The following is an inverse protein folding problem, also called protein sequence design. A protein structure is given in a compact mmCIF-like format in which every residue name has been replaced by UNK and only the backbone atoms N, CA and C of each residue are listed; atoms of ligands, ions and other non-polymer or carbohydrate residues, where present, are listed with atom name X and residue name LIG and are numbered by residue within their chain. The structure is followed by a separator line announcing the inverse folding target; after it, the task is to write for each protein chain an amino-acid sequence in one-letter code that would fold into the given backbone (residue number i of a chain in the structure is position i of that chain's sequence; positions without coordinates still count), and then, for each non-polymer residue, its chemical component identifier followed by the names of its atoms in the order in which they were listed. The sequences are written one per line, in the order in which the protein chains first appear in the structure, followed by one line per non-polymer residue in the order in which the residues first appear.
data_IF_213874667070
#
_entry.id   IF_213874667070
#
_cell.length_a   1.000
_cell.length_b   1.000
_cell.length_c   1.000
_cell.angle_alpha   90.00
_cell.angle_beta   90.00
_cell.angle_gamma   90.00
#
_symmetry.space_group_name_H-M   'P 1'
#
loop_
_entity.id
_entity.type
_entity.pdbx_description
1 polymer ?
#
# COMPACT_ATOMS: atom_id res chain seq x y z
N UNK A 1 18.50 14.63 6.23
CA UNK A 1 17.46 14.08 5.76
C UNK A 1 16.98 12.81 7.27
N UNK A 2 15.53 13.49 7.05
CA UNK A 2 15.31 12.75 8.81
C UNK A 2 14.82 10.87 7.42
N UNK A 3 15.64 10.19 9.00
CA UNK A 3 15.51 8.13 8.50
C UNK A 3 16.26 8.51 7.16
N UNK A 4 17.35 8.76 6.51
CA UNK A 4 18.02 8.24 5.38
C UNK A 4 17.88 6.91 5.27
N UNK A 5 18.33 5.90 6.25
CA UNK A 5 18.08 4.61 6.45
C UNK A 5 16.72 4.06 7.15
N UNK A 6 16.18 2.90 6.84
CA UNK A 6 14.82 3.04 7.68
C UNK A 6 15.11 2.51 9.07
N UNK A 7 14.41 3.26 10.10
CA UNK A 7 14.44 3.18 11.75
C UNK A 7 13.08 2.53 11.96
N UNK A 8 13.20 1.98 12.83
CA UNK A 8 12.19 0.89 13.55
C UNK A 8 11.65 1.53 14.67
N UNK A 9 9.95 1.74 14.38
CA UNK A 9 9.13 1.94 15.73
C UNK A 9 8.21 0.99 16.66
N UNK A 10 8.02 0.92 17.64
CA UNK A 10 6.67 0.32 17.76
C UNK A 10 5.22 1.30 17.25
N UNK A 11 4.84 0.28 16.81
CA UNK A 11 3.56 0.74 16.43
C UNK A 11 2.49 1.85 16.97
N UNK A 12 1.88 1.20 18.53
CA UNK A 12 1.54 1.53 19.33
C UNK A 12 2.49 3.39 19.71
N UNK A 13 3.62 3.16 19.52
CA UNK A 13 4.63 4.51 19.53
C UNK A 13 4.38 5.38 18.53
N UNK A 14 4.56 4.79 17.61
CA UNK A 14 4.40 5.78 16.50
C UNK A 14 2.90 6.61 15.91
N UNK A 15 2.08 5.75 16.37
CA UNK A 15 0.78 5.60 16.74
C UNK A 15 0.57 7.19 17.60
N UNK A 16 0.86 6.91 19.18
CA UNK A 16 0.46 7.70 19.82
C UNK A 16 1.89 9.17 19.70
N UNK A 17 3.00 9.11 18.54
CA UNK A 17 3.63 10.48 17.91
C UNK A 17 3.02 11.36 17.43
N UNK A 18 2.39 10.33 16.05
CA UNK A 18 1.58 11.04 14.99
C UNK A 18 0.51 11.81 15.73
N UNK A 19 -0.52 11.36 16.22
CA UNK A 19 -1.55 11.78 16.85
C UNK A 19 -1.05 13.02 17.77
N UNK A 20 -0.05 13.27 18.75
CA UNK A 20 0.45 14.03 19.76
C UNK A 20 0.92 15.30 18.35
N UNK A 21 1.15 15.19 17.24
CA UNK A 21 2.15 15.86 16.33
C UNK A 21 0.89 16.65 15.09
N UNK A 22 -0.29 15.90 15.22
CA UNK A 22 -1.31 16.33 14.22
C UNK A 22 -2.29 16.34 14.71
N UNK A 23 -2.92 16.01 15.62
CA UNK A 23 -4.21 15.33 16.21
C UNK A 23 -4.74 14.63 15.62
N UNK A 24 -4.33 13.87 14.33
CA UNK A 24 -5.13 12.31 13.76
C UNK A 24 -4.64 11.04 13.73
N UNK A 25 -4.86 10.36 13.81
CA UNK A 25 -4.70 8.70 13.85
C UNK A 25 -3.71 8.75 13.00
N UNK A 26 -2.78 7.76 12.47
CA UNK A 26 -1.82 6.72 11.51
C UNK A 26 -2.57 6.40 10.39
N UNK A 27 -2.28 6.51 9.47
CA UNK A 27 -2.86 6.28 8.13
C UNK A 27 -3.40 4.73 8.57
N UNK A 28 -4.54 4.21 7.84
CA UNK A 28 -5.53 3.06 8.12
C UNK A 28 -4.42 1.66 7.72
N UNK A 29 -3.27 1.79 7.07
CA UNK A 29 -2.74 0.93 6.50
C UNK A 29 -1.76 0.38 7.45
N UNK A 30 -1.72 1.75 8.47
CA UNK A 30 -0.38 1.49 9.30
C UNK A 30 -0.78 1.58 11.20
N UNK A 31 -2.13 1.64 11.22
CA UNK A 31 -2.69 2.06 12.67
C UNK A 31 -2.83 0.32 13.64
N UNK A 32 -2.06 0.69 14.31
CA UNK A 32 -2.17 -0.25 15.33
C UNK A 32 -3.55 -0.77 15.96
N UNK A 33 -4.07 -2.29 16.53
CA UNK A 33 -4.94 -2.46 16.90
C UNK A 33 -4.99 -1.65 18.22
N UNK A 34 -6.65 -1.46 18.46
CA UNK A 34 -6.74 -0.44 19.44
C UNK A 34 -6.90 -1.25 21.00
N UNK A 35 -6.25 -1.18 21.53
CA UNK A 35 -6.07 -1.92 23.01
C UNK A 35 -6.37 -1.24 23.99
N UNK A 36 -7.17 -1.58 24.87
CA UNK A 36 -7.36 -1.09 26.61
C UNK A 36 -6.01 -1.08 27.62
N UNK A 37 -5.49 -0.27 27.73
CA UNK A 37 -4.43 -0.07 28.81
C UNK A 37 -5.18 0.51 30.25
N UNK A 38 -4.27 -0.42 31.35
CA UNK A 38 -4.48 0.14 32.95
C UNK A 38 -3.67 1.20 32.68
N UNK A 39 -3.60 1.99 34.23
CA UNK A 39 -3.44 2.76 34.12
C UNK A 39 -1.79 2.86 34.48
N UNK A 40 -1.09 2.03 34.64
CA UNK A 40 0.66 1.41 34.74
C UNK A 40 0.74 1.50 33.43
N UNK A 41 0.66 0.68 32.71
CA UNK A 41 0.66 0.81 30.95
C UNK A 41 0.38 2.25 30.70
N UNK A 42 -0.72 2.80 31.00
CA UNK A 42 -0.57 3.89 30.31
C UNK A 42 0.41 5.22 30.52
N UNK A 43 1.13 4.85 31.87
CA UNK A 43 2.01 5.51 32.47
C UNK A 43 3.10 5.48 31.54
N UNK A 44 3.48 3.97 31.82
CA UNK A 44 4.59 3.44 31.11
C UNK A 44 5.18 3.98 29.39
N UNK A 45 3.78 3.67 28.90
CA UNK A 45 3.27 4.51 27.70
C UNK A 45 3.97 5.77 27.14
N UNK A 46 3.33 6.87 28.36
CA UNK A 46 3.80 7.99 27.97
C UNK A 46 5.53 8.51 28.29
N UNK A 47 5.77 7.69 29.10
CA UNK A 47 7.36 8.14 29.58
C UNK A 47 7.86 7.60 27.93
N UNK A 48 7.53 6.66 27.00
CA UNK A 48 8.08 5.75 26.10
C UNK A 48 7.93 7.01 24.93
N UNK A 49 7.03 7.37 24.62
CA UNK A 49 6.63 8.80 23.67
C UNK A 49 7.44 10.27 24.68
N UNK A 50 6.95 10.40 25.32
CA UNK A 50 8.15 11.17 25.93
C UNK A 50 9.88 11.56 25.35
N UNK A 51 9.87 10.26 25.77
CA UNK A 51 11.53 9.93 25.71
C UNK A 51 11.60 9.93 23.77
N UNK A 52 10.65 9.03 22.95
CA UNK A 52 11.03 9.30 21.63
C UNK A 52 10.44 10.85 21.14
N UNK A 53 9.88 11.57 21.88
CA UNK A 53 9.93 12.58 21.03
C UNK A 53 10.94 13.38 21.24
N UNK A 54 11.82 13.20 22.70
CA UNK A 54 13.06 14.20 22.80
C UNK A 54 13.93 13.69 21.84
N UNK A 55 14.09 12.32 21.02
CA UNK A 55 15.34 12.67 20.43
C UNK A 55 14.66 12.83 19.01
N UNK A 56 13.85 13.45 19.03
CA UNK A 56 13.46 14.24 17.76
C UNK A 56 13.38 15.63 17.75
N UNK A 57 12.95 16.31 19.36
CA UNK A 57 12.85 17.39 19.46
C UNK A 57 13.86 18.46 19.08
N UNK A 58 14.42 19.27 18.54
CA UNK A 58 15.67 20.10 18.31
C UNK A 58 15.47 20.73 16.93
N UNK A 59 16.21 21.70 16.78
CA UNK A 59 16.43 22.28 15.23
C UNK A 59 16.63 21.35 14.27
N UNK A 60 16.01 21.26 12.84
CA UNK A 60 16.64 20.79 11.85
C UNK A 60 18.10 20.72 11.74
N UNK A 61 18.34 19.18 11.52
CA UNK A 61 20.11 19.11 10.76
C UNK A 61 20.60 20.11 9.69
N UNK A 62 19.12 20.49 9.10
CA UNK A 62 19.74 21.12 7.69
C UNK A 62 18.38 21.77 7.49
N UNK A 63 18.47 23.24 6.87
CA UNK A 63 17.03 23.77 5.99
C UNK A 63 16.58 22.65 5.48
N UNK A 64 16.86 21.57 4.39
CA UNK A 64 16.45 20.64 3.82
C UNK A 64 15.88 19.57 4.26
N UNK A 65 16.28 19.54 5.56
CA UNK A 65 15.52 18.36 6.75
C UNK A 65 13.83 17.95 6.75
N UNK A 66 12.84 17.30 6.49
CA UNK A 66 11.88 17.42 7.13
C UNK A 66 11.94 18.03 8.59
N UNK A 67 10.50 18.16 9.18
CA UNK A 67 10.30 18.51 10.68
C UNK A 67 10.07 17.05 11.09
N UNK A 68 9.50 16.77 12.37
CA UNK A 68 8.76 16.00 12.94
C UNK A 68 7.41 16.11 12.18
N UNK A 69 6.71 17.34 12.43
CA UNK A 69 5.55 17.81 11.85
C UNK A 69 5.00 17.33 10.48
N UNK A 70 6.36 17.53 9.21
CA UNK A 70 6.14 17.25 8.04
C UNK A 70 6.01 15.66 7.88
N UNK A 71 6.60 14.83 8.23
CA UNK A 71 6.86 13.32 8.05
C UNK A 71 5.31 13.07 8.86
N UNK A 72 5.00 13.57 10.26
CA UNK A 72 3.68 13.05 10.89
C UNK A 72 2.56 12.96 9.98
N UNK A 73 2.71 14.06 9.57
CA UNK A 73 1.36 14.73 8.65
C UNK A 73 1.50 13.82 7.30
N UNK A 74 2.62 13.53 6.61
CA UNK A 74 2.50 12.65 5.82
C UNK A 74 2.12 10.87 6.27
N UNK A 75 2.44 10.44 7.54
CA UNK A 75 1.91 9.30 7.89
C UNK A 75 0.60 9.39 8.36
N UNK A 76 -0.22 10.15 8.85
CA UNK A 76 -2.18 10.30 9.03
C UNK A 76 -2.32 11.00 7.41
N UNK A 77 -2.31 11.29 7.25
CA UNK A 77 -3.03 12.58 6.37
C UNK A 77 -2.39 12.78 4.91
N UNK A 78 -1.30 12.17 4.17
CA UNK A 78 -0.85 12.50 2.86
C UNK A 78 -1.48 13.17 2.06
N UNK A 79 -0.95 14.24 1.14
CA UNK A 79 -1.85 14.46 0.03
C UNK A 79 -1.65 13.80 -1.07
N UNK A 80 -0.36 13.28 -1.11
CA UNK A 80 -0.13 11.80 -1.99
C UNK A 80 0.12 10.49 -1.30
N UNK A 81 -1.08 9.43 -1.83
CA UNK A 81 -0.18 8.17 -1.17
C UNK A 81 -0.45 7.02 -2.18
N UNK A 82 0.28 6.18 -2.14
CA UNK A 82 0.16 4.77 -2.20
C UNK A 82 0.28 3.88 -1.41
N UNK A 83 -0.49 2.92 -0.96
CA UNK A 83 -0.34 2.18 -0.17
C UNK A 83 -0.99 0.58 -0.42
N UNK A 84 -0.84 -0.35 0.38
CA UNK A 84 -1.37 -1.66 0.48
C UNK A 84 -0.93 -2.92 1.51
N UNK A 85 -1.38 -4.06 1.25
CA UNK A 85 -1.58 -4.97 1.74
C UNK A 85 -0.76 -5.87 1.37
N UNK A 86 0.04 -6.75 1.76
CA UNK A 86 0.83 -8.00 1.25
C UNK A 86 0.83 -9.31 1.92
N UNK A 87 1.09 -10.39 1.39
CA UNK A 87 1.00 -11.47 1.94
C UNK A 87 1.74 -13.07 1.21
N UNK A 88 2.57 -13.41 1.99
CA UNK A 88 2.82 -15.08 1.56
C UNK A 88 2.39 -15.90 1.77
N UNK A 89 1.66 -15.91 2.46
CA UNK A 89 0.90 -16.90 3.41
C UNK A 89 1.30 -17.10 4.80
N UNK A 90 2.25 -16.62 5.07
CA UNK A 90 2.71 -16.80 6.32
C UNK A 90 3.03 -15.50 7.05
N UNK A 91 3.46 -14.66 6.22
CA UNK A 91 3.36 -12.89 6.82
C UNK A 91 2.37 -12.07 6.40
N UNK A 92 2.09 -11.29 6.75
CA UNK A 92 1.33 -9.77 6.50
C UNK A 92 1.99 -9.17 6.52
N UNK A 93 2.04 -8.16 5.51
CA UNK A 93 3.02 -6.95 6.05
C UNK A 93 1.96 -5.66 5.12
N UNK A 94 2.11 -4.85 5.83
CA UNK A 94 1.38 -3.48 4.80
C UNK A 94 2.24 -1.97 5.18
N UNK A 95 1.87 -1.22 3.65
CA UNK A 95 3.21 -0.24 3.16
C UNK A 95 2.29 0.65 2.84
N UNK A 96 2.95 1.92 3.07
CA UNK A 96 2.17 3.44 2.57
C UNK A 96 3.87 4.05 1.91
N UNK A 97 3.20 3.86 1.08
CA UNK A 97 4.21 5.08 0.29
C UNK A 97 3.84 6.60 0.40
N UNK A 98 4.53 7.68 0.86
CA UNK A 98 3.60 8.85 0.95
C UNK A 98 4.65 10.24 0.89
N UNK A 99 4.38 10.90 -0.17
CA UNK A 99 4.65 12.50 -0.92
C UNK A 99 3.79 13.25 -0.53
N UNK A 100 4.80 14.53 -0.62
CA UNK A 100 4.77 15.96 -0.52
C UNK A 100 5.29 16.94 -1.87
N UNK A 101 5.18 17.63 -2.43
CA UNK A 101 6.25 18.33 -3.26
C UNK A 101 7.26 18.58 -3.11
N UNK A 102 8.15 18.11 -2.22
CA UNK A 102 9.58 18.33 -2.16
C UNK A 102 10.06 17.04 -1.27
N UNK A 103 9.81 16.30 -0.17
CA UNK A 103 9.99 15.16 -0.45
C UNK A 103 8.98 13.67 0.30
N UNK A 104 9.45 12.45 0.28
CA UNK A 104 8.47 11.84 0.88
C UNK A 104 8.86 10.73 1.80
N UNK A 105 7.94 9.63 2.20
CA UNK A 105 8.35 8.29 2.72
C UNK A 105 8.04 7.14 2.54
N UNK A 106 8.50 6.03 2.82
CA UNK A 106 8.43 4.69 3.27
C UNK A 106 7.25 4.64 4.69
N UNK A 107 7.01 3.66 4.88
CA UNK A 107 6.28 3.15 5.97
C UNK A 107 5.79 1.80 5.44
N UNK A 108 6.80 0.93 6.16
CA UNK A 108 6.55 -0.91 6.45
C UNK A 108 6.09 -0.69 7.61
N UNK A 109 4.76 -1.60 7.97
CA UNK A 109 4.55 -2.40 9.26
C UNK A 109 4.34 -3.85 9.14
N UNK A 110 4.92 -4.67 9.78
CA UNK A 110 5.25 -6.16 10.10
C UNK A 110 4.70 -6.60 11.67
N UNK A 111 3.79 -6.82 11.52
CA UNK A 111 3.21 -6.73 13.32
C UNK A 111 2.80 -5.63 14.03
N UNK A 112 3.41 -5.57 14.96
CA UNK A 112 3.70 -4.23 15.76
C UNK A 112 5.00 -3.01 16.05
N UNK A 113 5.97 -3.93 14.77
CA UNK A 113 6.62 -2.70 14.29
C UNK A 113 6.31 -2.01 13.00
N UNK A 114 6.47 -1.09 12.82
CA UNK A 114 6.53 -0.07 11.69
C UNK A 114 8.04 0.25 11.03
N UNK A 115 8.55 0.10 10.29
CA UNK A 115 9.86 0.94 9.48
C UNK A 115 9.81 1.93 8.85
N UNK A 116 10.34 3.39 8.91
CA UNK A 116 10.07 4.14 8.20
C UNK A 116 11.60 4.69 7.65
N UNK A 117 11.47 5.56 6.24
CA UNK A 117 12.52 5.99 5.65
C UNK A 117 12.04 7.08 4.57
N UNK A 118 12.69 7.92 4.62
CA UNK A 118 12.21 8.99 4.35
C UNK A 118 13.04 8.80 2.41
N UNK A 119 12.89 9.73 1.27
CA UNK A 119 13.27 9.82 0.32
C UNK A 119 13.26 11.95 -0.32
N UNK A 120 14.19 11.38 -1.50
CA UNK A 120 13.86 12.80 -2.06
C UNK A 120 12.37 12.50 -3.04
N UNK A 121 11.78 13.44 -3.86
CA UNK A 121 10.64 13.10 -4.52
C UNK A 121 10.65 12.29 -5.71
N UNK A 122 9.91 11.20 -5.48
CA UNK A 122 10.20 10.07 -6.28
C UNK A 122 8.62 9.24 -6.36
N UNK A 123 8.83 8.24 -7.68
CA UNK A 123 7.15 7.51 -8.27
C UNK A 123 6.65 7.33 -7.11
N UNK A 124 5.88 7.46 -6.20
CA UNK A 124 5.22 6.88 -4.62
C UNK A 124 4.99 5.67 -5.57
N UNK A 125 4.49 4.97 -6.69
CA UNK A 125 3.81 3.50 -7.24
C UNK A 125 5.17 2.65 -7.45
N UNK A 126 6.61 3.45 -7.80
CA UNK A 126 7.65 2.55 -8.19
C UNK A 126 8.51 2.11 -6.41
N UNK A 127 7.91 3.47 -5.50
CA UNK A 127 8.65 2.81 -4.13
C UNK A 127 7.59 1.82 -3.61
N UNK A 128 6.33 1.51 -4.01
CA UNK A 128 5.51 0.71 -3.53
C UNK A 128 5.66 -0.60 -4.13
N UNK A 129 5.69 -0.42 -5.29
CA UNK A 129 5.93 -1.74 -5.87
C UNK A 129 7.21 -2.66 -5.91
N UNK A 130 8.25 -1.81 -4.96
CA UNK A 130 9.49 -2.39 -4.85
C UNK A 130 9.85 -3.16 -3.42
N UNK A 131 8.18 -2.91 -2.74
CA UNK A 131 8.06 -3.35 -1.94
C UNK A 131 7.84 -5.37 -2.22
N UNK A 132 7.40 -5.17 -3.29
CA UNK A 132 7.23 -6.79 -3.70
C UNK A 132 8.58 -7.75 -4.16
N UNK A 133 8.50 -9.06 -4.02
CA UNK A 133 9.74 -9.71 -4.25
C UNK A 133 10.31 -9.47 -5.64
N UNK A 134 11.51 -9.08 -5.81
CA UNK A 134 12.32 -9.15 -7.03
C UNK A 134 12.21 -10.25 -7.97
N UNK A 135 12.66 -11.40 -7.01
CA UNK A 135 13.21 -12.73 -7.65
C UNK A 135 11.44 -13.20 -7.82
N UNK A 136 11.13 -13.16 -8.81
CA UNK A 136 9.64 -14.14 -9.18
C UNK A 136 10.24 -14.81 -10.80
N UNK A 137 8.93 -15.67 -11.17
CA UNK A 137 9.22 -16.19 -12.59
C UNK A 137 8.47 -15.02 -13.33
N UNK A 138 9.00 -14.96 -14.56
CA UNK A 138 8.27 -14.04 -15.71
C UNK A 138 7.41 -15.33 -16.30
N UNK A 139 6.37 -13.98 -16.78
CA UNK A 139 5.46 -14.66 -17.60
C UNK A 139 5.48 -13.76 -18.81
N UNK A 140 5.53 -14.77 -19.96
CA UNK A 140 4.79 -14.15 -20.88
C UNK A 140 3.59 -13.62 -21.52
N UNK A 141 2.58 -14.45 -20.89
CA UNK A 141 1.18 -14.79 -21.28
C UNK A 141 0.31 -13.60 -21.51
N UNK A 142 -0.25 -13.73 -22.51
CA UNK A 142 -0.65 -12.60 -22.83
C UNK A 142 -1.76 -11.88 -22.00
N UNK A 143 -2.25 -10.56 -21.97
CA UNK A 143 -3.12 -10.06 -21.27
C UNK A 143 -4.62 -10.83 -21.58
N UNK A 144 -5.43 -11.24 -20.48
CA UNK A 144 -6.76 -11.59 -20.97
C UNK A 144 -7.55 -10.55 -20.28
N UNK A 145 -8.96 -9.76 -20.99
CA UNK A 145 -9.95 -9.28 -20.10
C UNK A 145 -11.16 -10.27 -20.09
N UNK A 146 -11.95 -9.87 -19.17
CA UNK A 146 -13.11 -10.91 -18.91
C UNK A 146 -14.12 -10.17 -18.42
N UNK A 147 -15.45 -10.40 -18.17
CA UNK A 147 -16.87 -9.95 -17.79
C UNK A 147 -16.95 -10.59 -16.10
N UNK A 148 -17.03 -10.40 -15.27
CA UNK A 148 -17.17 -10.94 -14.03
C UNK A 148 -18.20 -11.70 -13.77
N UNK A 149 -19.37 -11.39 -14.58
CA UNK A 149 -20.42 -12.88 -14.96
C UNK A 149 -19.97 -14.04 -15.65
N UNK A 150 -19.25 -13.84 -16.72
CA UNK A 150 -18.25 -15.32 -17.65
C UNK A 150 -18.21 -15.79 -16.59
N UNK A 151 -17.13 -15.03 -15.98
CA UNK A 151 -15.92 -15.87 -14.56
C UNK A 151 -17.19 -16.57 -13.51
N UNK A 152 -18.21 -16.48 -13.54
CA UNK A 152 -18.80 -17.02 -12.26
C UNK A 152 -20.10 -17.62 -12.74
N UNK A 153 -20.09 -17.77 -14.00
CA UNK A 153 -21.42 -18.81 -14.92
C UNK A 153 -20.09 -19.70 -15.09
N UNK A 154 -18.85 -19.68 -15.39
CA UNK A 154 -18.42 -20.74 -16.22
C UNK A 154 -17.84 -21.57 -14.50
N UNK A 155 -17.28 -20.72 -13.50
CA UNK A 155 -17.53 -21.97 -12.41
C UNK A 155 -18.77 -22.36 -11.76
N UNK A 156 -19.59 -22.17 -12.04
CA UNK A 156 -20.77 -22.51 -11.65
C UNK A 156 -21.82 -24.10 -12.27
N UNK A 157 -21.01 -23.63 -13.98
CA UNK A 157 -21.38 -24.76 -14.92
C UNK A 157 -20.75 -25.78 -15.53
N UNK A 158 -19.02 -25.50 -14.51
CA UNK A 158 -18.00 -25.96 -15.53
C UNK A 158 -17.39 -25.45 -16.53
N UNK A 159 -17.97 -24.93 -16.85
CA UNK A 159 -17.99 -24.42 -18.74
C UNK A 159 -17.69 -23.36 -19.35
N UNK A 160 -16.26 -22.79 -19.68
CA UNK A 160 -16.12 -22.16 -19.87
C UNK A 160 -16.40 -21.39 -21.22
N UNK A 161 -17.36 -20.31 -22.13
CA UNK A 161 -17.73 -19.98 -23.24
C UNK A 161 -16.76 -19.74 -23.88
N UNK A 162 -15.45 -19.16 -23.66
CA UNK A 162 -14.73 -18.88 -24.66
C UNK A 162 -13.22 -18.65 -24.07
N UNK A 163 -11.77 -18.98 -25.31
CA UNK A 163 -10.79 -18.99 -24.57
C UNK A 163 -10.27 -18.36 -23.69
N UNK A 164 -10.84 -16.92 -23.69
CA UNK A 164 -10.43 -15.74 -22.46
C UNK A 164 -10.74 -16.11 -21.16
N UNK A 165 -11.83 -16.70 -21.11
CA UNK A 165 -12.83 -16.91 -19.58
C UNK A 165 -11.96 -18.12 -19.33
N UNK A 166 -11.37 -19.43 -20.15
CA UNK A 166 -10.77 -20.24 -19.46
C UNK A 166 -9.15 -20.39 -19.15
N UNK A 167 -8.56 -18.77 -20.06
CA UNK A 167 -7.28 -18.37 -19.58
C UNK A 167 -7.07 -18.01 -18.01
N UNK A 168 -8.38 -16.58 -18.37
CA UNK A 168 -8.66 -16.07 -16.83
C UNK A 168 -8.82 -17.02 -15.24
N UNK A 169 -9.37 -17.81 -15.88
CA UNK A 169 -10.44 -19.13 -14.79
C UNK A 169 -8.63 -19.77 -14.46
N UNK A 170 -7.63 -20.03 -15.42
CA UNK A 170 -6.21 -21.01 -15.41
C UNK A 170 -5.27 -20.36 -14.20
N UNK A 171 -5.41 -18.76 -14.59
CA UNK A 171 -5.03 -17.62 -13.93
C UNK A 171 -5.36 -17.70 -12.43
N UNK A 172 -6.54 -17.53 -12.05
CA UNK A 172 -7.08 -17.41 -10.96
C UNK A 172 -6.67 -18.66 -10.22
N UNK A 173 -6.94 -19.51 -10.35
CA UNK A 173 -6.95 -20.70 -10.08
C UNK A 173 -5.46 -21.32 -9.59
N UNK A 174 -4.74 -20.61 -10.04
CA UNK A 174 -2.71 -20.95 -9.60
C UNK A 174 -2.68 -20.01 -7.76
N UNK A 175 -2.59 -21.00 -7.24
CA UNK A 175 -1.93 -20.54 -6.02
C UNK A 175 -1.55 -19.32 -5.68
N UNK A 176 -1.38 -18.14 -5.00
CA UNK A 176 -0.29 -17.41 -5.12
C UNK A 176 0.57 -17.82 -3.98
N UNK A 177 1.71 -17.63 -4.28
CA UNK A 177 2.89 -17.49 -3.45
C UNK A 177 3.56 -16.27 -2.98
N UNK A 178 2.59 -15.20 -3.22
CA UNK A 178 2.47 -13.95 -2.47
C UNK A 178 1.50 -12.89 -3.37
N UNK A 179 0.38 -12.55 -2.85
CA UNK A 179 -0.41 -11.62 -2.95
C UNK A 179 0.10 -10.20 -2.50
N UNK A 180 -0.58 -9.55 -3.39
CA UNK A 180 -0.81 -7.79 -2.73
C UNK A 180 -2.37 -7.22 -3.18
N UNK A 181 -2.43 -6.13 -2.51
CA UNK A 181 -3.64 -5.04 -2.66
C UNK A 181 -3.01 -3.88 -2.50
N UNK A 182 -3.62 -3.12 -3.38
CA UNK A 182 -2.62 -2.13 -4.21
C UNK A 182 -3.66 -0.60 -4.59
N UNK A 183 -3.66 0.19 -3.72
CA UNK A 183 -4.70 1.41 -3.80
C UNK A 183 -3.78 2.43 -3.95
N UNK A 184 -4.56 3.54 -4.65
CA UNK A 184 -3.96 4.78 -5.09
C UNK A 184 -4.68 5.91 -4.17
N UNK A 185 -4.29 6.80 -3.42
CA UNK A 185 -5.03 8.08 -2.85
C UNK A 185 -4.01 8.96 -3.07
N UNK A 186 -5.69 10.27 -3.34
CA UNK A 186 -4.78 11.61 -3.03
C UNK A 186 -5.59 12.62 -2.01
N UNK A 187 -5.50 13.55 -1.73
CA UNK A 187 -6.50 14.65 -0.92
C UNK A 187 -6.47 15.74 -1.45
N UNK A 188 -7.16 16.19 -1.50
CA UNK A 188 -7.55 17.81 -2.04
C UNK A 188 -8.37 18.41 -1.21
N UNK A 189 -8.86 19.81 -1.48
CA UNK A 189 -9.94 20.57 -0.87
C UNK A 189 -11.16 20.09 -0.51
N UNK A 190 -11.73 19.00 -1.14
CA UNK A 190 -12.97 17.95 -1.16
C UNK A 190 -12.82 16.70 -0.66
N UNK A 191 -11.84 16.70 -0.12
CA UNK A 191 -10.95 15.38 0.91
C UNK A 191 -10.35 14.54 0.69
N UNK A 192 -10.50 13.12 1.01
CA UNK A 192 -9.43 12.41 0.67
C UNK A 192 -10.62 11.10 -0.07
N UNK A 193 -9.57 11.45 -1.94
CA UNK A 193 -10.22 10.02 -2.67
C UNK A 193 -9.09 9.07 -2.91
N UNK A 194 -9.88 8.22 -2.78
CA UNK A 194 -9.55 6.81 -2.99
C UNK A 194 -9.58 5.91 -4.25
N UNK A 195 -8.61 5.00 -5.35
CA UNK A 195 -9.70 4.42 -6.06
C UNK A 195 -10.45 3.67 -5.51
N UNK A 196 -11.48 2.95 -6.09
CA UNK A 196 -12.76 2.49 -6.29
C UNK A 196 -12.25 0.59 -5.67
N UNK A 197 -11.44 0.36 -6.82
CA UNK A 197 -11.05 -0.74 -7.07
C UNK A 197 -9.33 -0.94 -6.82
N UNK A 198 -8.74 -1.94 -5.68
CA UNK A 198 -7.57 -2.20 -5.65
C UNK A 198 -7.03 -2.39 -6.86
N UNK A 199 -5.18 -2.56 -7.08
CA UNK A 199 -4.67 -3.31 -8.17
C UNK A 199 -4.39 -4.54 -7.09
N UNK A 200 -4.71 -5.16 -7.53
CA UNK A 200 -4.01 -6.85 -7.04
C UNK A 200 -3.25 -7.84 -7.28
N UNK A 201 -2.19 -7.41 -7.21
CA UNK A 201 -1.36 -8.63 -7.77
C UNK A 201 -0.98 -10.25 -6.72
N UNK A 202 0.06 -11.03 -7.86
CA UNK A 202 -0.78 -12.17 -7.22
C UNK A 202 1.25 -12.70 -8.56
N UNK A 203 2.30 -13.21 -7.40
CA UNK A 203 3.37 -13.98 -7.55
C UNK A 203 2.84 -15.39 -7.50
N UNK A 204 2.87 -16.30 -8.56
CA UNK A 204 2.88 -17.88 -8.36
C UNK A 204 3.96 -18.52 -8.86
N UNK A 205 3.76 -19.75 -9.32
CA UNK A 205 4.88 -20.55 -10.27
C UNK A 205 4.87 -20.34 -11.38
N UNK A 206 3.70 -19.68 -11.59
CA UNK A 206 4.32 -19.70 -13.16
C UNK A 206 4.59 -18.24 -13.86
N UNK A 207 4.15 -16.90 -12.80
CA UNK A 207 4.51 -15.76 -12.68
C UNK A 207 3.76 -14.72 -12.37
N UNK A 208 4.43 -13.60 -12.35
CA UNK A 208 3.79 -12.59 -11.74
C UNK A 208 2.61 -11.81 -12.13
N UNK A 209 1.37 -11.46 -12.01
CA UNK A 209 0.32 -11.37 -12.31
C UNK A 209 -0.53 -10.41 -11.62
N UNK A 210 -0.98 -9.11 -12.48
CA UNK A 210 -1.49 -8.26 -12.02
C UNK A 210 -3.48 -8.26 -12.24
N UNK A 211 -3.99 -7.79 -11.68
CA UNK A 211 -5.44 -7.97 -12.02
C UNK A 211 -6.08 -6.55 -11.76
N UNK A 212 -6.81 -5.79 -12.66
CA UNK A 212 -7.36 -4.55 -12.38
C UNK A 212 -8.95 -5.09 -12.90
N UNK A 213 -9.46 -4.18 -11.94
CA UNK A 213 -10.69 -4.05 -12.14
C UNK A 213 -11.35 -2.56 -12.55
N UNK A 214 -12.44 -2.74 -13.26
CA UNK A 214 -13.29 -1.45 -13.71
C UNK A 214 -14.23 -1.78 -13.71
N UNK A 215 -15.28 -0.65 -13.45
CA UNK A 215 -16.55 -0.92 -14.08
C UNK A 215 -17.15 -1.01 -15.70
N UNK A 216 -17.80 -1.40 -15.78
CA UNK A 216 -18.28 -1.93 -17.51
C UNK A 216 -19.82 -2.08 -17.40
N UNK A 217 -20.54 -0.88 -17.86
CA UNK A 217 -21.83 -0.48 -17.67
C UNK A 217 -22.35 -1.16 -16.20
N UNK A 218 -23.22 -1.84 -15.50
CA UNK A 218 -24.14 -2.52 -14.93
C UNK A 218 -23.24 -4.07 -14.42
N UNK A 219 -22.26 -3.65 -14.68
CA UNK A 219 -20.90 -4.89 -14.86
C UNK A 219 -19.51 -4.99 -14.51
N UNK A 220 -18.48 -5.56 -13.81
CA UNK A 220 -17.41 -5.49 -13.78
C UNK A 220 -16.39 -5.94 -14.43
N UNK A 221 -15.64 -5.39 -15.17
CA UNK A 221 -14.70 -5.63 -16.30
C UNK A 221 -13.41 -6.46 -15.68
N UNK A 222 -12.68 -7.41 -15.82
CA UNK A 222 -11.66 -7.61 -14.88
C UNK A 222 -10.49 -8.16 -16.04
N UNK A 223 -9.49 -7.24 -16.00
CA UNK A 223 -8.09 -6.87 -17.07
C UNK A 223 -6.78 -7.93 -15.76
N UNK A 224 -6.47 -9.70 -16.47
CA UNK A 224 -5.36 -9.79 -15.97
C UNK A 224 -4.56 -9.84 -17.29
N UNK A 225 -3.28 -9.45 -16.35
CA UNK A 225 -2.18 -9.13 -17.46
C UNK A 225 -0.82 -9.63 -16.44
N UNK A 226 -0.15 -10.51 -17.32
CA UNK A 226 1.16 -10.63 -16.64
C UNK A 226 2.37 -8.99 -16.61
N UNK A 227 2.79 -9.16 -15.02
CA UNK A 227 3.32 -7.98 -14.89
C UNK A 227 4.51 -8.05 -14.13
N UNK A 228 5.47 -7.13 -14.67
CA UNK A 228 7.07 -6.55 -14.07
C UNK A 228 6.50 -5.71 -13.05
N UNK A 229 7.22 -5.24 -11.41
CA UNK A 229 7.52 -4.49 -10.89
C UNK A 229 7.09 -3.09 -10.86
N UNK A 230 7.81 -2.49 -12.52
CA UNK A 230 7.65 -1.35 -13.31
C UNK A 230 5.94 -1.56 -13.53
N UNK A 231 5.95 -2.73 -14.67
CA UNK A 231 4.51 -2.87 -14.97
C UNK A 231 3.08 -2.31 -13.42
N UNK A 232 3.50 -3.22 -12.47
CA UNK A 232 2.73 -2.78 -11.42
C UNK A 232 2.52 -1.10 -10.80
N UNK A 233 3.88 0.14 -10.74
CA UNK A 233 3.89 0.84 -10.81
C UNK A 233 3.45 1.79 -12.24
N UNK A 234 2.95 1.24 -12.85
CA UNK A 234 2.54 1.87 -13.95
C UNK A 234 1.25 1.86 -14.10
N UNK A 235 0.39 0.39 -13.48
CA UNK A 235 -1.00 0.25 -13.77
C UNK A 235 -1.50 1.05 -12.03
N UNK A 236 -0.83 1.00 -11.19
CA UNK A 236 -0.71 1.99 -9.70
C UNK A 236 -1.14 3.59 -9.94
N UNK A 237 0.05 3.96 -10.99
CA UNK A 237 -0.47 5.91 -11.36
C UNK A 237 -1.51 5.64 -12.09
N UNK A 238 -1.92 4.86 -12.76
CA UNK A 238 -3.44 4.46 -13.49
C UNK A 238 -4.65 4.54 -12.83
N UNK A 239 -4.17 4.17 -11.65
CA UNK A 239 -5.46 4.45 -10.62
C UNK A 239 -5.93 5.70 -10.06
N UNK A 240 -4.95 6.09 -9.64
CA UNK A 240 -5.37 8.09 -9.85
C UNK A 240 -6.13 8.67 -10.75
N UNK A 241 -5.36 8.62 -12.16
CA UNK A 241 -5.97 9.38 -13.27
C UNK A 241 -7.17 8.66 -13.76
N UNK A 242 -7.78 7.78 -12.91
CA UNK A 242 -9.18 7.46 -13.56
C UNK A 242 -10.16 7.95 -12.42
N UNK A 243 -10.07 8.49 -11.35
CA UNK A 243 -11.18 8.63 -10.92
C UNK A 243 -11.29 10.27 -11.10
N UNK A 244 -11.00 11.36 -12.38
CA UNK A 244 -11.52 12.36 -13.03
C UNK A 244 -12.11 11.99 -14.30
N UNK A 245 -12.63 11.28 -14.63
CA UNK A 245 -13.17 10.83 -16.33
C UNK A 245 -14.86 9.80 -15.69
#
# INVERSE_FOLDING_TARGET
MWFPEPVGFAATDLAALVTGETGADLHVVLAPQAEWHDSEAQTDADKRLAELRSRYDGPTRSVDDPELADVAELLSQPPHACYGWFSDGSQHLSALAAGSSWFGLIAIRDGDEIWVRTFRPQRLSTVLADVLPHDHVRSNAQPVTVLRSELLEARKTGLARNSAVRQAERIIADPPLVSAELYGEQRDRNGRHRCEFPLRVYDTATGRWALQISKHYDEERWDLSAATTARVADLLDGLHSRQDA
#
